data_IF_848310984293
#
_entry.id   IF_848310984293
#
_cell.length_a   1.000
_cell.length_b   1.000
_cell.length_c   1.000
_cell.angle_alpha   90.00
_cell.angle_beta   90.00
_cell.angle_gamma   90.00
#
_symmetry.space_group_name_H-M   'P 1'
#
loop_
_entity.id
_entity.type
_entity.pdbx_description
1 polymer ?
#
# COMPACT_ATOMS: atom_id res chain seq x y z
N UNK A 1 -5.41 34.24 7.86
CA UNK A 1 -5.98 33.51 8.03
C UNK A 1 -6.74 33.72 6.44
N UNK A 2 -6.34 32.78 5.44
CA UNK A 2 -7.20 32.90 3.93
C UNK A 2 -8.02 32.20 4.14
N UNK A 3 -9.16 32.11 4.18
CA UNK A 3 -10.77 31.13 4.37
C UNK A 3 -10.52 30.46 3.22
N UNK A 4 -9.74 29.05 3.85
CA UNK A 4 -9.95 27.65 3.37
C UNK A 4 -11.59 27.08 2.61
N UNK A 5 -11.41 26.89 1.44
CA UNK A 5 -12.73 26.65 0.78
C UNK A 5 -12.85 25.12 0.61
N UNK A 6 -14.14 24.43 0.83
CA UNK A 6 -14.31 23.76 -0.04
C UNK A 6 -14.98 23.40 -1.23
N UNK A 7 -14.63 22.38 -2.11
CA UNK A 7 -14.88 22.07 -3.39
C UNK A 7 -15.64 20.75 -3.47
N UNK A 8 -16.84 20.87 -3.95
CA UNK A 8 -17.82 19.70 -4.33
C UNK A 8 -17.94 19.54 -6.08
N UNK A 9 -17.10 18.99 -6.84
CA UNK A 9 -17.08 18.67 -8.06
C UNK A 9 -18.03 17.57 -8.95
N UNK A 10 -18.93 17.42 -8.64
CA UNK A 10 -20.10 15.99 -9.28
C UNK A 10 -19.58 15.60 -10.62
N UNK A 11 -19.90 15.20 -11.19
CA UNK A 11 -19.75 14.40 -11.98
C UNK A 11 -20.36 15.34 -13.43
N UNK A 12 -19.68 15.66 -14.47
CA UNK A 12 -19.81 16.07 -15.27
C UNK A 12 -19.00 18.12 -15.16
N UNK A 13 -18.90 18.13 -13.79
CA UNK A 13 -18.75 19.39 -12.99
C UNK A 13 -17.22 19.85 -13.97
N UNK A 14 -17.20 20.92 -14.63
CA UNK A 14 -15.75 21.57 -14.19
C UNK A 14 -15.14 23.00 -13.85
N UNK A 15 -14.30 22.81 -13.13
CA UNK A 15 -14.01 23.75 -12.52
C UNK A 15 -12.55 24.62 -13.49
N UNK A 16 -12.45 25.54 -13.47
CA UNK A 16 -11.41 26.21 -14.15
C UNK A 16 -10.23 26.93 -13.12
N UNK A 17 -9.31 26.61 -12.75
CA UNK A 17 -8.26 27.08 -11.69
C UNK A 17 -7.09 27.51 -12.56
N UNK A 18 -6.98 28.51 -12.37
CA UNK A 18 -5.38 29.52 -13.64
C UNK A 18 -4.60 30.14 -11.92
N UNK A 19 -5.15 29.99 -10.69
CA UNK A 19 -4.46 30.80 -9.51
C UNK A 19 -3.96 29.87 -8.65
N UNK A 20 -3.75 30.05 -7.42
CA UNK A 20 -3.83 29.47 -6.38
C UNK A 20 -5.18 28.47 -5.69
N UNK A 21 -5.44 27.78 -5.48
CA UNK A 21 -6.17 27.07 -4.51
C UNK A 21 -6.55 26.32 -3.35
N UNK A 22 -6.35 27.03 -1.99
CA UNK A 22 -6.12 26.56 -0.65
C UNK A 22 -7.60 25.33 -0.23
N UNK A 23 -7.45 24.26 0.16
CA UNK A 23 -8.81 23.28 0.37
C UNK A 23 -8.73 22.93 1.63
N UNK A 24 -9.87 23.02 2.03
CA UNK A 24 -9.83 22.13 3.10
C UNK A 24 -10.49 20.55 2.99
N UNK A 25 -11.56 21.05 2.47
CA UNK A 25 -12.03 19.33 1.26
C UNK A 25 -11.94 19.72 -0.06
N UNK A 26 -11.30 18.52 -0.79
CA UNK A 26 -12.06 18.77 -2.31
C UNK A 26 -12.58 17.01 -2.25
N UNK A 27 -14.01 17.49 -2.81
CA UNK A 27 -14.34 16.07 -3.88
C UNK A 27 -14.61 15.89 -5.22
N UNK A 28 -13.56 15.19 -6.04
CA UNK A 28 -13.92 15.49 -7.54
C UNK A 28 -14.79 14.06 -8.00
N UNK A 29 -15.28 14.10 -9.01
CA UNK A 29 -16.21 13.26 -10.00
C UNK A 29 -16.06 14.18 -11.48
N UNK A 30 -15.75 15.36 -11.50
CA UNK A 30 -15.71 15.93 -12.81
C UNK A 30 -14.86 16.17 -13.02
N UNK A 31 -14.27 17.43 -14.27
CA UNK A 31 -13.22 18.14 -14.00
C UNK A 31 -12.18 18.84 -14.34
N UNK A 32 -11.22 19.07 -13.18
CA UNK A 32 -10.51 20.55 -12.88
C UNK A 32 -9.68 20.79 -13.97
N UNK A 33 -9.43 22.00 -14.45
CA UNK A 33 -8.59 22.22 -15.42
C UNK A 33 -7.74 23.98 -15.19
N UNK A 34 -6.86 23.76 -15.91
CA UNK A 34 -6.31 25.45 -15.61
C UNK A 34 -4.81 25.30 -15.48
N UNK A 35 -4.00 26.56 -15.39
CA UNK A 35 -2.53 26.26 -15.22
C UNK A 35 -2.59 26.79 -13.39
N UNK A 36 -3.23 26.61 -12.67
CA UNK A 36 -2.52 26.93 -11.20
C UNK A 36 -2.40 25.56 -10.52
N UNK A 37 -2.68 26.06 -9.25
CA UNK A 37 -2.03 25.14 -8.30
C UNK A 37 -3.04 25.20 -7.33
N UNK A 38 -2.67 23.97 -6.87
CA UNK A 38 -3.55 23.20 -5.80
C UNK A 38 -2.99 23.23 -4.40
N UNK A 39 -3.37 23.68 -3.32
CA UNK A 39 -2.93 23.70 -1.94
C UNK A 39 -4.03 22.81 -1.12
N UNK A 40 -3.32 21.96 -0.42
CA UNK A 40 -4.11 20.91 0.33
C UNK A 40 -3.48 20.42 1.77
N UNK A 41 -3.94 21.31 2.10
CA UNK A 41 -2.89 21.24 3.53
C UNK A 41 -4.27 21.28 5.03
N UNK A 42 -5.32 20.78 4.91
CA UNK A 42 -5.99 20.76 6.76
C UNK A 42 -6.32 18.97 6.28
N UNK A 43 -5.94 18.79 7.83
CA UNK A 43 -6.70 17.51 8.39
C UNK A 43 -7.81 16.98 7.54
N UNK A 44 -8.40 15.86 7.02
CA UNK A 44 -9.89 15.93 5.67
C UNK A 44 -9.46 14.69 5.44
N UNK A 45 -10.30 14.24 4.46
CA UNK A 45 -10.18 13.05 3.40
C UNK A 45 -10.50 13.78 2.17
N UNK A 46 -10.05 13.68 1.31
CA UNK A 46 -10.30 13.96 -0.46
C UNK A 46 -10.26 13.08 -1.54
N UNK A 47 -10.98 12.99 -1.69
CA UNK A 47 -11.89 12.16 -2.90
C UNK A 47 -11.99 12.40 -3.92
N UNK A 48 -11.31 11.42 -4.64
CA UNK A 48 -10.91 11.91 -6.31
C UNK A 48 -11.53 10.43 -7.29
N UNK A 49 -12.90 10.71 -7.69
CA UNK A 49 -13.54 9.24 -7.63
C UNK A 49 -13.61 9.25 -8.93
N UNK A 50 -12.86 8.73 -10.13
CA UNK A 50 -12.87 8.96 -11.79
C UNK A 50 -12.72 10.74 -12.01
N UNK A 51 -12.50 11.59 -11.27
CA UNK A 51 -12.43 13.06 -11.46
C UNK A 51 -10.86 13.16 -11.83
N UNK A 52 -10.90 14.12 -13.32
CA UNK A 52 -9.40 14.19 -13.65
C UNK A 52 -9.29 15.62 -13.52
N UNK A 53 -7.99 15.48 -13.38
CA UNK A 53 -7.32 17.62 -12.69
C UNK A 53 -6.17 17.76 -13.32
N UNK A 54 -6.07 18.51 -14.12
CA UNK A 54 -4.92 18.76 -15.02
C UNK A 54 -4.52 20.86 -14.15
N UNK A 55 -3.54 20.60 -13.41
CA UNK A 55 -3.16 21.98 -12.98
C UNK A 55 -1.81 21.94 -13.06
N UNK A 56 -1.09 22.98 -12.68
CA UNK A 56 0.21 23.10 -12.59
C UNK A 56 1.40 22.20 -11.36
N UNK A 57 1.03 22.34 -10.34
CA UNK A 57 0.98 21.26 -9.55
C UNK A 57 0.01 21.21 -8.20
N UNK A 58 0.15 20.39 -7.39
CA UNK A 58 -0.34 19.77 -6.46
C UNK A 58 0.28 19.43 -4.93
N UNK A 59 0.01 20.26 -3.99
CA UNK A 59 0.68 20.38 -2.66
C UNK A 59 -0.05 19.89 -1.62
N UNK A 60 -0.34 18.42 -0.99
CA UNK A 60 -0.48 18.08 -0.09
C UNK A 60 0.09 17.76 1.00
N UNK A 61 -0.28 18.73 1.84
CA UNK A 61 0.52 18.96 3.59
C UNK A 61 -0.15 18.18 4.39
N UNK A 62 -1.30 17.85 4.21
CA UNK A 62 -2.01 16.83 5.90
C UNK A 62 -3.41 16.16 4.99
N UNK A 63 -3.97 15.59 5.64
CA UNK A 63 -5.13 14.46 5.56
C UNK A 63 -4.53 13.36 4.84
N UNK A 64 -5.76 12.61 3.64
CA UNK A 64 -5.88 11.40 3.39
C UNK A 64 -6.36 11.67 1.79
N UNK A 65 -5.57 11.79 1.00
CA UNK A 65 -5.59 11.53 -0.87
C UNK A 65 -6.18 10.33 -0.95
N UNK A 66 -7.37 9.89 -1.64
CA UNK A 66 -8.11 8.38 -1.83
C UNK A 66 -8.83 8.83 -3.35
N UNK A 67 -9.66 7.06 -3.66
CA UNK A 67 -10.37 7.54 -4.91
C UNK A 67 -9.31 6.75 -5.92
N UNK A 68 -9.43 6.96 -7.60
CA UNK A 68 -9.21 6.18 -8.69
C UNK A 68 -9.14 7.23 -9.77
N UNK A 69 -9.07 8.73 -9.45
CA UNK A 69 -9.09 9.45 -10.15
C UNK A 69 -7.75 10.17 -10.69
N UNK A 70 -7.44 11.08 -11.77
CA UNK A 70 -5.90 11.22 -12.33
C UNK A 70 -5.76 12.98 -12.23
N UNK A 71 -4.47 12.79 -11.65
CA UNK A 71 -4.13 14.46 -11.61
C UNK A 71 -3.08 14.34 -13.01
N UNK A 72 -2.67 15.50 -13.50
CA UNK A 72 -2.02 15.91 -14.29
C UNK A 72 -1.18 17.50 -13.84
N UNK A 73 0.00 17.53 -13.67
CA UNK A 73 0.89 18.69 -13.05
C UNK A 73 1.84 17.85 -11.62
N UNK A 74 2.55 18.49 -11.25
CA UNK A 74 4.14 17.57 -10.39
C UNK A 74 3.28 17.69 -9.10
N UNK A 75 3.57 16.86 -8.18
CA UNK A 75 2.57 16.24 -7.33
C UNK A 75 3.94 16.31 -6.16
N UNK A 76 3.23 16.93 -5.02
CA UNK A 76 4.10 16.75 -3.63
C UNK A 76 3.66 16.28 -2.13
N UNK A 77 3.67 15.51 -1.12
CA UNK A 77 3.24 14.78 -0.84
C UNK A 77 3.95 14.86 0.82
N UNK A 78 3.76 15.79 1.76
CA UNK A 78 4.00 16.33 2.78
C UNK A 78 4.05 14.58 3.98
N UNK A 79 4.92 14.60 5.01
CA UNK A 79 4.99 13.85 6.02
C UNK A 79 3.30 13.48 6.97
N UNK A 80 2.68 14.50 6.91
CA UNK A 80 1.49 14.14 7.71
C UNK A 80 0.39 14.13 6.54
N UNK A 81 0.59 13.96 5.51
CA UNK A 81 -0.76 13.36 4.11
C UNK A 81 -0.43 11.91 4.13
N UNK A 82 -1.37 11.32 3.85
CA UNK A 82 -1.61 9.54 3.29
C UNK A 82 -2.16 9.93 2.21
N UNK A 83 -1.58 8.78 1.11
CA UNK A 83 -2.22 8.08 -0.01
C UNK A 83 -2.92 7.11 0.18
N UNK A 84 -3.93 6.83 0.00
CA UNK A 84 -5.17 5.92 0.17
C UNK A 84 -5.96 5.48 -1.11
N UNK A 85 -5.53 4.81 -2.64
CA UNK A 85 -6.38 4.47 -3.40
C UNK A 85 -7.71 4.45 -3.25
N UNK A 86 -8.01 3.63 -2.17
CA UNK A 86 -9.50 2.95 -1.75
C UNK A 86 -10.43 3.69 -1.69
N UNK A 87 -11.53 3.84 -3.08
CA UNK A 87 -12.70 4.39 -3.11
C UNK A 87 -13.65 4.22 -1.78
N UNK A 88 -14.83 4.69 -1.29
CA UNK A 88 -15.40 4.74 -0.18
C UNK A 88 -16.32 3.53 -0.96
N UNK A 89 -16.86 3.32 -2.02
CA UNK A 89 -17.38 2.46 -2.70
C UNK A 89 -17.03 1.03 -3.32
N UNK A 90 -15.83 1.37 -3.50
CA UNK A 90 -14.90 0.00 -4.23
C UNK A 90 -13.76 0.04 -3.60
N UNK A 91 -13.35 -1.63 -3.01
CA UNK A 91 -12.14 -1.59 -2.36
C UNK A 91 -10.88 -1.38 -2.66
N UNK A 92 -10.88 -1.45 -3.56
CA UNK A 92 -9.92 -1.45 -4.89
C UNK A 92 -9.67 -0.87 -5.95
N UNK A 93 -8.47 0.10 -6.11
CA UNK A 93 -8.95 1.25 -7.15
C UNK A 93 -7.32 1.72 -7.68
N UNK A 94 -6.92 2.78 -8.77
CA UNK A 94 -5.74 2.52 -9.34
C UNK A 94 -5.70 4.26 -9.14
N UNK A 95 -4.98 5.04 -8.13
CA UNK A 95 -5.21 6.57 -8.44
C UNK A 95 -3.57 6.26 -9.32
N UNK A 96 -3.94 7.58 -9.98
CA UNK A 96 -2.82 8.54 -11.38
C UNK A 96 -2.21 9.87 -10.94
N UNK A 97 -0.95 9.91 -11.16
CA UNK A 97 -0.26 11.07 -11.35
C UNK A 97 0.18 11.09 -13.08
N UNK A 98 -0.05 12.07 -13.17
CA UNK A 98 0.63 12.57 -14.84
C UNK A 98 1.57 13.50 -14.78
N UNK A 99 2.69 13.24 -14.37
CA UNK A 99 3.99 14.39 -13.86
C UNK A 99 5.03 13.46 -13.00
N UNK A 100 5.90 14.57 -12.26
CA UNK A 100 6.94 14.28 -11.53
C UNK A 100 6.12 14.01 -10.02
N UNK A 101 6.26 13.06 -9.37
CA UNK A 101 5.51 13.21 -7.86
C UNK A 101 7.20 12.66 -6.79
N UNK A 102 6.51 13.98 -5.89
CA UNK A 102 7.41 13.30 -4.56
C UNK A 102 6.71 13.01 -3.70
N UNK A 103 7.31 12.12 -2.84
CA UNK A 103 6.44 12.15 -1.39
C UNK A 103 7.65 11.65 0.10
N UNK A 104 7.14 12.24 1.07
CA UNK A 104 7.76 11.88 2.15
C UNK A 104 6.62 11.51 3.10
N UNK A 105 5.19 11.31 2.64
CA UNK A 105 3.80 10.57 3.18
C UNK A 105 4.12 9.15 2.90
N UNK A 106 2.75 9.22 4.00
CA UNK A 106 2.17 7.69 4.15
C UNK A 106 1.53 6.70 2.43
N UNK A 107 1.81 5.39 2.53
CA UNK A 107 0.83 4.90 1.33
C UNK A 107 0.23 3.81 1.89
N UNK A 108 -1.69 3.68 1.83
CA UNK A 108 -1.66 2.49 2.21
C UNK A 108 -2.36 2.15 1.47
N UNK A 109 -2.25 0.63 1.13
CA UNK A 109 -2.25 -0.12 -0.27
C UNK A 109 -3.30 -1.43 0.48
N UNK A 110 -4.59 -1.50 -0.14
CA UNK A 110 -5.36 -2.80 0.33
C UNK A 110 -5.01 -3.69 -0.65
N UNK A 111 -4.82 -4.97 -0.05
CA UNK A 111 -4.94 -6.35 -1.06
C UNK A 111 -6.45 -7.21 -0.55
N UNK A 112 -6.69 -7.39 -1.77
CA UNK A 112 -7.86 -8.66 -1.08
C UNK A 112 -7.83 -9.97 -2.14
N UNK A 113 -6.95 -9.82 -3.07
CA UNK A 113 -6.50 -11.03 -3.71
C UNK A 113 -5.04 -10.75 -4.76
N UNK A 114 -4.95 -11.54 -5.73
CA UNK A 114 -3.57 -11.78 -6.65
C UNK A 114 -3.59 -11.04 -7.77
N UNK A 115 -4.87 -10.95 -8.81
CA UNK A 115 -5.47 -10.41 -9.74
C UNK A 115 -5.27 -8.73 -9.59
N UNK A 116 -5.02 -8.10 -10.82
CA UNK A 116 -5.28 -6.96 -11.11
C UNK A 116 -6.17 -6.33 -11.00
N UNK A 117 -6.73 -5.24 -10.20
CA UNK A 117 -8.01 -5.14 -9.76
C UNK A 117 -8.49 -5.76 -8.42
N UNK A 118 -7.83 -6.70 -7.82
CA UNK A 118 -8.01 -6.90 -6.14
C UNK A 118 -6.97 -6.46 -5.25
N UNK A 119 -6.29 -5.09 -5.68
CA UNK A 119 -5.38 -4.45 -4.72
C UNK A 119 -5.32 -3.01 -5.69
N UNK A 120 -4.80 -2.61 -4.68
CA UNK A 120 -4.98 -0.80 -4.96
C UNK A 120 -3.27 -0.65 -5.43
N UNK A 121 -3.37 0.07 -6.32
CA UNK A 121 -2.54 0.70 -7.70
C UNK A 121 -2.05 1.89 -7.47
N UNK A 122 -0.63 2.79 -7.50
CA UNK A 122 -0.46 3.62 -7.82
C UNK A 122 0.29 3.96 -8.86
N UNK A 123 -0.67 4.27 -10.10
CA UNK A 123 0.39 4.57 -11.09
C UNK A 123 0.92 6.47 -11.19
N UNK A 124 2.30 5.97 -12.01
CA UNK A 124 2.78 7.85 -11.94
C UNK A 124 3.86 7.35 -13.45
N UNK A 125 2.97 8.53 -14.10
CA UNK A 125 3.35 8.54 -15.68
C UNK A 125 4.26 9.39 -15.45
N UNK A 126 5.75 9.69 -15.07
CA UNK A 126 6.25 10.41 -14.26
C UNK A 126 7.84 9.71 -13.34
N UNK A 127 8.53 10.31 -12.94
CA UNK A 127 9.52 9.87 -12.08
C UNK A 127 9.08 9.94 -10.82
N UNK A 128 9.41 9.26 -9.97
CA UNK A 128 8.57 8.99 -8.53
C UNK A 128 10.03 8.90 -7.48
N UNK A 129 9.79 10.00 -6.55
CA UNK A 129 11.00 10.33 -5.66
C UNK A 129 10.03 10.02 -4.06
N UNK A 130 10.76 9.13 -3.22
CA UNK A 130 10.12 8.94 -2.00
C UNK A 130 11.30 9.27 -1.08
N UNK A 131 11.54 10.17 -0.43
CA UNK A 131 12.30 10.59 0.78
C UNK A 131 12.10 10.18 2.59
N UNK A 132 11.19 9.46 2.50
CA UNK A 132 10.27 9.23 3.64
C UNK A 132 8.79 8.75 3.95
N UNK A 133 8.49 7.93 5.27
CA UNK A 133 7.04 7.93 5.11
C UNK A 133 6.72 6.15 5.77
N UNK A 134 5.99 5.52 5.78
CA UNK A 134 5.62 4.41 5.94
C UNK A 134 4.65 3.69 4.78
N UNK A 135 4.89 2.51 4.30
CA UNK A 135 3.83 1.63 3.29
C UNK A 135 3.35 0.81 4.39
N UNK A 136 1.28 0.90 4.54
CA UNK A 136 0.83 -0.09 5.09
C UNK A 136 0.32 -1.07 3.86
N UNK A 137 0.53 -1.76 4.21
CA UNK A 137 0.00 -2.94 3.28
C UNK A 137 -1.51 -3.84 4.02
N UNK A 138 -2.53 -2.77 3.70
CA UNK A 138 -3.63 -4.09 4.15
C UNK A 138 -4.66 -4.79 3.40
N UNK A 139 -4.08 -6.17 4.38
CA UNK A 139 -4.96 -7.53 3.52
C UNK A 139 -6.03 -7.63 4.49
N UNK A 140 -7.02 -7.61 3.33
CA UNK A 140 -8.73 -7.45 3.43
C UNK A 140 -9.12 -8.64 2.76
N UNK A 141 -11.15 -8.77 3.56
CA UNK A 141 -11.92 -9.51 2.97
C UNK A 141 -11.17 -11.17 3.18
N UNK A 142 -10.56 -11.21 4.10
CA UNK A 142 -9.80 -12.76 4.63
C UNK A 142 -9.07 -13.13 3.60
N UNK A 143 -8.28 -12.60 2.55
CA UNK A 143 -7.25 -13.13 1.99
C UNK A 143 -6.15 -13.01 2.81
N UNK A 144 -5.60 -14.27 2.15
CA UNK A 144 -4.56 -14.79 2.88
C UNK A 144 -3.32 -15.22 1.82
N UNK A 145 -2.27 -14.12 1.86
CA UNK A 145 -1.06 -14.39 0.95
C UNK A 145 -0.37 -15.43 1.52
N UNK A 146 0.05 -16.17 0.50
CA UNK A 146 0.96 -17.03 0.34
C UNK A 146 2.60 -17.08 0.02
N UNK A 147 3.54 -17.70 0.40
CA UNK A 147 5.16 -17.56 0.29
C UNK A 147 4.63 -17.39 -1.72
N UNK A 148 5.66 -16.24 -2.36
CA UNK A 148 5.47 -16.23 -3.83
C UNK A 148 4.83 -15.35 -4.10
N UNK A 149 3.53 -15.40 -3.26
CA UNK A 149 2.39 -14.27 -3.97
C UNK A 149 3.11 -12.88 -4.04
N UNK A 150 2.67 -12.01 -4.90
CA UNK A 150 3.31 -10.52 -5.44
C UNK A 150 2.07 -9.55 -5.78
N UNK A 151 2.80 -8.30 -5.70
CA UNK A 151 1.92 -7.13 -6.33
C UNK A 151 2.41 -6.15 -6.99
N UNK A 152 2.24 -5.73 -7.73
CA UNK A 152 2.48 -4.41 -8.74
C UNK A 152 1.65 -3.36 -8.18
N UNK A 153 2.01 -2.48 -6.92
CA UNK A 153 1.15 -2.09 -6.35
C UNK A 153 1.68 -0.33 -6.90
N UNK A 154 3.01 -0.34 -7.70
CA UNK A 154 3.51 1.38 -7.95
C UNK A 154 4.26 1.12 -8.98
N UNK A 155 3.71 1.86 -10.03
CA UNK A 155 4.33 1.61 -11.66
C UNK A 155 4.52 3.47 -11.72
N UNK A 156 6.37 3.39 -12.31
CA UNK A 156 6.87 4.78 -12.26
C UNK A 156 7.73 4.67 -13.32
N UNK A 157 8.03 5.72 -14.06
CA UNK A 157 9.67 5.75 -15.31
C UNK A 157 10.33 5.23 -14.35
N UNK A 158 10.66 6.03 -13.53
CA UNK A 158 12.24 5.95 -12.61
C UNK A 158 11.32 6.19 -11.15
N UNK A 159 12.01 5.13 -10.29
CA UNK A 159 11.63 5.19 -8.81
C UNK A 159 13.11 5.42 -8.10
N UNK A 160 12.71 6.66 -7.04
CA UNK A 160 13.76 6.57 -6.27
C UNK A 160 13.45 7.28 -4.99
N UNK A 161 14.42 6.27 -3.97
CA UNK A 161 14.12 6.21 -2.67
C UNK A 161 13.34 5.21 -1.65
N UNK A 162 12.56 4.33 -2.68
CA UNK A 162 11.36 3.46 -2.00
C UNK A 162 12.25 3.02 -0.97
N UNK A 163 13.83 2.71 -0.62
CA UNK A 163 14.16 2.19 -0.01
C UNK A 163 14.31 2.62 1.84
N UNK A 164 13.71 3.91 1.36
CA UNK A 164 13.46 4.71 2.62
C UNK A 164 12.43 4.59 3.44
N UNK A 165 11.33 3.68 2.60
CA UNK A 165 10.28 3.46 3.49
C UNK A 165 10.07 2.93 4.32
N UNK A 166 9.15 2.83 5.54
CA UNK A 166 8.90 1.86 6.38
C UNK A 166 7.69 1.03 6.22
N UNK A 167 8.19 -0.56 5.86
CA UNK A 167 6.59 -1.82 5.63
C UNK A 167 6.38 -2.07 6.42
N UNK A 168 4.50 -1.93 6.52
CA UNK A 168 3.83 -2.40 7.69
C UNK A 168 3.30 -3.10 6.94
N UNK A 169 2.73 -4.15 7.95
CA UNK A 169 1.09 -4.91 7.78
C UNK A 169 0.37 -5.31 8.14
N UNK A 170 -0.92 -5.51 7.77
CA UNK A 170 -2.18 -5.11 8.44
C UNK A 170 -3.15 -6.31 8.07
N UNK A 171 -3.96 -6.56 8.73
CA UNK A 171 -4.77 -7.70 8.17
C UNK A 171 -4.62 -8.93 8.25
N UNK A 172 -3.42 -9.63 8.46
CA UNK A 172 -2.93 -10.80 8.60
C UNK A 172 -3.19 -11.31 9.74
N UNK A 173 -3.73 -12.79 9.71
CA UNK A 173 -4.17 -13.40 10.95
C UNK A 173 -2.85 -14.32 11.17
N UNK A 174 -1.59 -13.87 10.69
CA UNK A 174 -0.84 -14.79 11.13
C UNK A 174 0.11 -13.68 11.53
N UNK A 175 1.04 -13.53 12.18
CA UNK A 175 2.52 -12.48 12.81
C UNK A 175 3.57 -12.85 12.56
N UNK A 176 3.43 -13.84 11.36
CA UNK A 176 4.79 -14.75 11.16
C UNK A 176 5.25 -14.27 9.63
N UNK A 177 4.33 -13.49 8.63
CA UNK A 177 4.35 -13.12 7.19
C UNK A 177 5.44 -12.35 6.96
N UNK A 178 6.47 -12.22 6.65
CA UNK A 178 7.33 -11.77 5.89
C UNK A 178 7.05 -11.06 4.34
N UNK A 179 6.72 -10.44 4.34
CA UNK A 179 7.14 -9.56 2.19
C UNK A 179 8.53 -8.27 2.85
N UNK A 180 9.07 -8.59 1.26
CA UNK A 180 9.88 -7.73 0.88
C UNK A 180 9.80 -7.19 -0.06
N UNK A 181 10.24 -5.99 -0.17
CA UNK A 181 9.70 -4.97 -1.04
C UNK A 181 11.05 -4.70 -1.57
N UNK A 182 10.92 -4.59 -3.57
CA UNK A 182 11.93 -4.52 -4.58
C UNK A 182 11.32 -3.79 -5.23
N UNK A 183 12.14 -3.06 -6.43
CA UNK A 183 11.95 -2.67 -7.67
C UNK A 183 12.19 -3.85 -8.81
N UNK A 184 11.76 -3.52 -9.48
CA UNK A 184 12.00 -4.03 -11.00
C UNK A 184 11.68 -3.29 -11.79
N UNK A 185 11.57 -3.96 -13.36
CA UNK A 185 11.27 -3.34 -14.30
C UNK A 185 10.07 -2.69 -14.63
N UNK A 186 8.89 -3.29 -13.94
CA UNK A 186 7.55 -3.02 -13.58
C UNK A 186 7.48 -2.02 -12.77
N UNK A 187 7.92 -1.72 -12.24
CA UNK A 187 8.27 -0.87 -10.83
C UNK A 187 8.10 -1.25 -9.39
N UNK A 188 8.09 -0.58 -8.66
CA UNK A 188 7.48 -1.23 -7.02
C UNK A 188 6.72 -2.48 -6.77
N UNK A 189 7.26 -3.58 -6.30
CA UNK A 189 6.26 -4.89 -6.71
C UNK A 189 6.57 -5.08 -4.61
N UNK A 190 5.86 -5.52 -4.21
CA UNK A 190 5.70 -6.65 -2.64
C UNK A 190 5.99 -7.69 -3.06
N UNK A 191 6.64 -8.52 -2.82
CA UNK A 191 6.83 -10.06 -2.40
C UNK A 191 7.15 -10.99 -1.13
N UNK A 192 5.71 -11.90 -1.35
CA UNK A 192 6.52 -12.45 0.01
C UNK A 192 6.78 -13.40 -0.19
N UNK A 193 8.30 -13.67 0.88
CA UNK A 193 9.51 -14.12 0.95
C UNK A 193 9.65 -15.34 1.98
N UNK A 194 9.03 -14.83 2.87
CA UNK A 194 9.03 -16.35 3.84
C UNK A 194 7.61 -16.60 4.84
N UNK A 195 7.62 -17.59 4.90
CA UNK A 195 6.83 -18.12 6.08
C UNK A 195 7.75 -18.43 7.27
N UNK A 196 7.90 -18.19 8.46
CA UNK A 196 8.12 -18.43 9.71
C UNK A 196 7.84 -19.97 9.77
N UNK A 197 8.50 -21.26 9.45
CA UNK A 197 7.87 -22.25 9.92
C UNK A 197 7.14 -22.69 11.45
N UNK A 198 5.96 -22.37 11.76
CA UNK A 198 5.08 -22.59 12.94
C UNK A 198 6.34 -23.36 14.03
N UNK A 199 6.17 -22.83 14.80
CA UNK A 199 7.22 -23.84 16.11
C UNK A 199 6.82 -24.91 16.75
N UNK A 200 5.49 -25.08 16.20
CA UNK A 200 4.61 -26.63 16.11
C UNK A 200 5.35 -27.96 15.86
N UNK A 201 5.87 -27.11 14.27
CA UNK A 201 6.34 -28.71 13.74
C UNK A 201 7.19 -29.46 14.12
N UNK A 202 8.68 -28.42 14.63
CA UNK A 202 9.88 -28.34 15.35
C UNK A 202 9.33 -29.03 16.39
N UNK A 203 8.48 -28.72 17.23
CA UNK A 203 7.86 -29.78 18.46
C UNK A 203 7.51 -30.82 18.40
N UNK A 204 6.74 -31.03 17.03
CA UNK A 204 6.04 -32.71 16.69
C UNK A 204 6.99 -33.59 15.97
N UNK A 205 8.22 -32.95 15.21
CA UNK A 205 9.41 -33.56 15.06
C UNK A 205 10.08 -34.21 16.26
N UNK A 206 10.56 -33.52 17.21
CA UNK A 206 11.11 -33.35 18.16
C UNK A 206 10.60 -34.66 19.60
N UNK A 207 8.60 -34.23 19.45
CA UNK A 207 7.82 -34.98 20.04
C UNK A 207 8.11 -36.52 19.74
N UNK A 208 8.04 -36.97 17.57
CA UNK A 208 8.05 -37.88 17.14
C UNK A 208 9.62 -38.47 17.56
N UNK A 209 10.61 -37.53 17.54
CA UNK A 209 11.81 -38.39 17.83
C UNK A 209 12.40 -38.62 19.28
N UNK A 210 11.45 -37.95 19.95
CA UNK A 210 11.53 -38.68 21.29
C UNK A 210 10.84 -40.04 21.72
N UNK A 211 9.72 -39.69 20.67
CA UNK A 211 8.65 -41.05 20.79
C UNK A 211 9.89 -42.37 20.46
N UNK A 212 10.21 -42.42 19.52
CA UNK A 212 11.36 -43.45 18.76
C UNK A 212 12.49 -43.50 19.38
N UNK A 213 12.76 -42.65 20.53
CA UNK A 213 14.06 -43.06 20.74
C UNK A 213 13.39 -43.97 22.59
N UNK A 214 12.46 -43.30 22.84
CA UNK A 214 11.83 -44.20 23.70
C UNK A 214 11.49 -45.62 23.88
N UNK A 215 10.88 -45.65 22.93
CA UNK A 215 10.33 -47.27 22.55
C UNK A 215 11.93 -47.97 22.00
N UNK A 216 12.79 -47.31 21.01
CA UNK A 216 14.12 -48.38 21.44
C UNK A 216 14.67 -48.92 22.52
N UNK A 217 14.59 -47.42 23.27
CA UNK A 217 15.23 -48.14 24.69
C UNK A 217 14.72 -48.80 25.23
N UNK A 218 13.39 -49.37 25.36
CA UNK A 218 12.63 -50.49 26.07
C UNK A 218 12.97 -51.93 25.54
N UNK A 219 13.18 -51.75 23.91
CA UNK A 219 13.10 -53.06 23.42
C UNK A 219 15.17 -53.54 23.69
N UNK A 220 15.99 -52.44 24.24
CA UNK A 220 17.28 -53.10 24.56
C UNK A 220 17.19 -53.80 25.83
N UNK A 221 16.46 -53.00 26.56
CA UNK A 221 16.09 -53.28 28.01
C UNK A 221 15.47 -54.76 27.76
N UNK A 222 14.26 -54.86 27.50
CA UNK A 222 13.53 -56.29 27.40
C UNK A 222 14.65 -57.38 26.92
N UNK A 223 15.99 -57.32 26.28
CA UNK A 223 16.74 -58.17 25.64
C UNK A 223 17.57 -58.93 26.39
N UNK A 224 17.80 -57.92 27.46
CA UNK A 224 18.88 -58.24 28.18
C UNK A 224 18.96 -59.29 29.59
N UNK A 225 17.36 -59.07 29.69
CA UNK A 225 16.62 -59.70 30.58
C UNK A 225 16.55 -61.21 30.33
N UNK A 226 17.14 -62.11 29.75
CA UNK A 226 17.00 -63.44 28.98
C UNK A 226 18.13 -64.41 28.59
N UNK A 227 19.65 -63.85 29.14
CA UNK A 227 20.34 -64.56 30.02
C UNK A 227 20.83 -65.02 31.28
N UNK A 228 20.00 -65.84 31.39
CA UNK A 228 20.19 -66.44 32.77
C UNK A 228 19.50 -67.64 32.69
#
# INVERSE_FOLDING_TARGET
MKDAGNIINELDGTVTNNGTIDLIFLTNFGTINGSGNIHLGWPGFWNFNYGNINQASFHFTKGSLGGNGSFTGSTTIDSEATISPTEVSSPISTLTFNGEFHSSGDLLIDISGLEVGQYDALVINGSADFTGGNILFNFSNGFRPSVGDHWNFLLADNITGLDSLHVGFSGLHYSEIKGDLTIDSLGGHLEITTAVPEPEIYAMLLTGLGLLGFVVRRKKEAKTTNEH
#
